data_IF_823484005834
#
_entry.id   IF_823484005834
#
_cell.length_a   1.000
_cell.length_b   1.000
_cell.length_c   1.000
_cell.angle_alpha   90.00
_cell.angle_beta   90.00
_cell.angle_gamma   90.00
#
_symmetry.space_group_name_H-M   'P 1'
#
loop_
_entity.id
_entity.type
_entity.pdbx_description
1 polymer ?
#
# COMPACT_ATOMS: atom_id res chain seq x y z
N UNK A 1 -8.06 -42.97 74.81
CA UNK A 1 -7.33 -44.18 74.49
C UNK A 1 -7.73 -44.47 72.93
N UNK A 2 -6.68 -44.23 72.05
CA UNK A 2 -6.44 -44.97 70.77
C UNK A 2 -7.79 -45.39 69.74
N UNK A 3 -8.36 -44.94 69.32
CA UNK A 3 -8.21 -45.86 67.52
C UNK A 3 -8.86 -46.52 66.96
N UNK A 4 -9.78 -46.97 65.91
CA UNK A 4 -9.28 -46.82 64.78
C UNK A 4 -10.40 -46.88 63.70
N UNK A 5 -10.06 -46.53 62.43
CA UNK A 5 -10.82 -46.84 61.51
C UNK A 5 -11.84 -47.26 61.59
N UNK A 6 -12.55 -46.33 60.01
CA UNK A 6 -12.69 -46.41 58.76
C UNK A 6 -14.13 -46.02 58.13
N UNK A 7 -15.04 -45.80 57.13
CA UNK A 7 -14.50 -45.44 55.22
C UNK A 7 -15.07 -44.68 54.70
N UNK A 8 -14.72 -44.24 53.32
CA UNK A 8 -14.87 -43.72 52.62
C UNK A 8 -16.28 -42.92 52.38
N UNK A 9 -16.53 -42.22 51.71
CA UNK A 9 -17.60 -41.36 50.63
C UNK A 9 -17.18 -40.14 49.93
N UNK A 10 -17.00 -39.78 48.88
CA UNK A 10 -16.10 -38.72 47.95
C UNK A 10 -17.55 -38.36 47.27
N UNK A 11 -17.49 -36.54 47.10
CA UNK A 11 -18.09 -36.28 45.65
C UNK A 11 -17.25 -34.63 45.62
N UNK A 12 -16.62 -34.71 44.79
CA UNK A 12 -15.73 -33.08 43.55
C UNK A 12 -17.12 -32.20 43.45
N UNK A 13 -16.25 -30.90 44.19
CA UNK A 13 -16.09 -30.24 42.76
C UNK A 13 -15.25 -29.02 42.78
N UNK A 14 -14.45 -28.70 41.93
CA UNK A 14 -13.62 -27.79 40.97
C UNK A 14 -14.18 -26.04 41.60
N UNK A 15 -12.54 -25.86 41.90
CA UNK A 15 -12.21 -24.49 42.08
C UNK A 15 -12.38 -23.24 41.08
N UNK A 16 -13.26 -22.18 41.07
CA UNK A 16 -13.31 -20.49 40.38
C UNK A 16 -11.89 -20.40 40.93
N UNK A 17 -11.21 -19.90 39.24
CA UNK A 17 -10.31 -18.85 39.72
C UNK A 17 -10.50 -17.44 38.70
N UNK A 18 -10.49 -16.11 39.36
CA UNK A 18 -10.69 -15.04 39.29
C UNK A 18 -9.52 -14.62 37.71
N UNK A 19 -10.32 -13.89 36.78
CA UNK A 19 -9.80 -13.40 35.79
C UNK A 19 -9.94 -11.89 35.76
N UNK A 20 -8.64 -10.75 36.19
CA UNK A 20 -8.57 -9.20 36.57
C UNK A 20 -9.20 -8.52 34.94
N UNK A 21 -9.79 -8.11 35.17
CA UNK A 21 -9.97 -7.39 33.59
C UNK A 21 -9.29 -6.22 33.46
N UNK A 22 -8.47 -6.06 32.25
CA UNK A 22 -7.41 -5.55 30.98
C UNK A 22 -8.16 -4.68 30.67
N UNK A 23 -7.69 -3.08 30.98
CA UNK A 23 -7.92 -2.00 29.96
C UNK A 23 -7.41 -1.81 29.17
N UNK A 24 -8.32 -1.80 27.91
CA UNK A 24 -8.02 -1.38 26.65
C UNK A 24 -7.69 -0.07 26.71
N UNK A 25 -6.07 -0.14 26.08
CA UNK A 25 -5.48 0.91 25.92
C UNK A 25 -5.27 1.02 24.23
N UNK A 26 -6.33 2.46 24.32
CA UNK A 26 -6.93 2.95 22.73
C UNK A 26 -5.58 3.43 21.83
N UNK A 27 -4.91 2.43 20.98
CA UNK A 27 -3.84 2.53 20.19
C UNK A 27 -4.50 3.93 19.18
N UNK A 28 -3.84 4.65 19.12
CA UNK A 28 -3.92 6.48 18.43
C UNK A 28 -3.80 5.28 17.12
N UNK A 29 -3.95 5.41 15.95
CA UNK A 29 -3.47 4.99 14.69
C UNK A 29 -4.94 4.72 13.55
N UNK A 30 -5.72 5.36 14.08
CA UNK A 30 -7.13 5.46 12.95
C UNK A 30 -6.89 6.27 12.16
N UNK A 31 -6.41 6.52 11.17
CA UNK A 31 -6.12 7.23 9.90
C UNK A 31 -7.07 6.62 9.04
N UNK A 32 -7.51 4.88 8.79
CA UNK A 32 -8.20 4.35 7.98
C UNK A 32 -9.65 4.39 7.82
N UNK A 33 -10.13 4.70 8.33
CA UNK A 33 -11.63 4.95 8.51
C UNK A 33 -12.08 5.93 7.17
N UNK A 34 -12.20 4.85 6.56
CA UNK A 34 -14.14 4.95 5.49
C UNK A 34 -14.72 6.05 6.01
N UNK A 35 -15.12 7.10 5.33
CA UNK A 35 -15.86 8.33 5.54
C UNK A 35 -17.61 7.21 5.68
N UNK A 36 -17.92 7.68 7.09
CA UNK A 36 -19.18 6.72 7.51
C UNK A 36 -20.75 7.10 6.44
N UNK A 37 -20.22 7.82 5.90
CA UNK A 37 -21.73 8.58 4.72
C UNK A 37 -21.58 7.79 3.39
N UNK A 38 -21.53 7.09 2.81
CA UNK A 38 -21.05 6.03 2.15
C UNK A 38 -22.18 4.93 2.14
N UNK A 39 -22.89 4.73 2.68
CA UNK A 39 -23.87 3.37 3.00
C UNK A 39 -25.10 3.99 2.32
N UNK A 40 -25.53 5.12 1.66
CA UNK A 40 -26.89 5.21 1.18
C UNK A 40 -26.97 5.81 -0.21
N UNK A 41 -26.35 4.66 -1.40
CA UNK A 41 -26.76 4.21 -2.78
C UNK A 41 -26.84 3.00 -2.62
N UNK A 42 -27.90 3.18 -3.47
CA UNK A 42 -29.00 2.02 -3.70
C UNK A 42 -28.16 0.92 -4.26
N UNK A 43 -27.73 -0.24 -4.33
CA UNK A 43 -26.60 -1.21 -4.95
C UNK A 43 -27.65 -2.27 -5.40
N UNK A 44 -28.77 -2.37 -5.97
CA UNK A 44 -29.57 -3.43 -6.39
C UNK A 44 -28.94 -4.32 -7.31
N UNK A 45 -27.68 -4.56 -7.58
CA UNK A 45 -26.82 -5.80 -8.48
C UNK A 45 -25.89 -6.26 -8.22
N UNK A 46 -25.83 -6.47 -6.92
CA UNK A 46 -24.89 -6.87 -6.63
C UNK A 46 -25.03 -8.46 -5.63
N UNK A 47 -25.86 -9.16 -6.05
CA UNK A 47 -25.86 -10.39 -5.40
C UNK A 47 -25.59 -11.67 -5.93
N UNK A 48 -24.74 -12.35 -5.14
CA UNK A 48 -23.95 -13.89 -5.99
C UNK A 48 -25.36 -14.43 -6.19
N UNK A 49 -24.69 -15.05 -7.54
CA UNK A 49 -25.52 -15.79 -8.28
C UNK A 49 -24.97 -17.70 -8.25
N UNK A 50 -24.86 -18.26 -7.23
CA UNK A 50 -24.60 -19.35 -6.54
C UNK A 50 -25.37 -20.52 -8.01
N UNK A 51 -24.60 -20.98 -9.07
CA UNK A 51 -24.47 -21.85 -10.15
C UNK A 51 -24.36 -23.28 -9.38
N UNK A 52 -25.17 -24.25 -9.42
CA UNK A 52 -24.83 -25.49 -8.94
C UNK A 52 -24.06 -26.24 -9.87
N UNK A 53 -22.64 -26.68 -9.99
CA UNK A 53 -21.60 -27.35 -10.40
C UNK A 53 -22.51 -28.83 -10.33
N UNK A 54 -23.44 -28.95 -11.97
CA UNK A 54 -23.52 -30.42 -12.03
C UNK A 54 -22.42 -31.59 -12.31
N UNK A 55 -22.47 -32.22 -11.48
CA UNK A 55 -21.12 -33.51 -11.76
C UNK A 55 -21.55 -34.21 -13.22
N UNK A 56 -20.49 -34.25 -13.65
CA UNK A 56 -20.48 -35.53 -14.67
C UNK A 56 -19.29 -36.34 -14.77
N UNK A 57 -19.25 -37.52 -14.92
CA UNK A 57 -18.02 -38.42 -14.15
C UNK A 57 -16.51 -38.59 -14.78
N UNK A 58 -15.91 -39.39 -14.18
CA UNK A 58 -14.31 -39.52 -13.97
C UNK A 58 -13.89 -40.19 -16.05
N UNK A 59 -12.88 -39.88 -16.46
CA UNK A 59 -12.44 -40.46 -17.56
C UNK A 59 -10.86 -40.61 -17.44
N UNK A 60 -10.77 -42.25 -17.65
CA UNK A 60 -9.44 -42.36 -17.26
C UNK A 60 -8.17 -41.80 -17.69
N UNK A 61 -7.07 -41.89 -16.35
CA UNK A 61 -5.40 -41.94 -16.09
C UNK A 61 -5.05 -42.08 -17.89
N UNK A 62 -4.31 -41.59 -18.67
CA UNK A 62 -3.56 -41.99 -19.82
C UNK A 62 -1.61 -42.27 -19.13
N UNK A 63 -1.41 -42.89 -19.56
CA UNK A 63 -0.12 -43.48 -18.85
C UNK A 63 1.34 -42.28 -19.42
N UNK A 64 1.76 -42.07 -18.45
CA UNK A 64 3.27 -40.88 -18.24
C UNK A 64 4.38 -41.39 -19.15
N UNK A 65 4.68 -40.16 -20.12
CA UNK A 65 5.86 -39.97 -20.99
C UNK A 65 6.87 -40.82 -20.93
N UNK A 66 7.64 -41.38 -21.17
CA UNK A 66 9.10 -41.73 -21.49
C UNK A 66 10.13 -41.05 -21.10
N UNK A 67 10.05 -39.77 -21.71
CA UNK A 67 10.89 -38.55 -20.94
C UNK A 67 11.13 -38.20 -19.62
N UNK A 68 10.05 -38.54 -18.56
CA UNK A 68 9.85 -38.44 -17.13
C UNK A 68 11.02 -39.45 -16.47
N UNK A 69 10.81 -40.62 -17.39
CA UNK A 69 11.77 -41.93 -16.81
C UNK A 69 13.56 -41.70 -16.91
N UNK A 70 13.67 -40.76 -17.98
CA UNK A 70 15.02 -40.40 -18.19
C UNK A 70 15.70 -39.53 -17.41
N UNK A 71 14.63 -38.57 -17.26
CA UNK A 71 15.27 -37.16 -16.19
C UNK A 71 15.38 -38.06 -14.52
N UNK A 72 14.34 -38.93 -14.24
CA UNK A 72 14.97 -39.02 -12.94
C UNK A 72 15.72 -40.08 -12.91
N UNK A 73 16.41 -40.57 -13.27
CA UNK A 73 17.38 -41.42 -13.76
C UNK A 73 19.30 -40.67 -13.81
N UNK A 74 18.43 -39.35 -13.96
CA UNK A 74 20.04 -38.47 -14.19
C UNK A 74 19.89 -37.62 -12.34
N UNK A 75 18.68 -37.64 -11.93
CA UNK A 75 18.95 -37.00 -10.57
C UNK A 75 19.51 -38.11 -9.26
N UNK A 76 19.48 -39.79 -9.69
CA UNK A 76 19.77 -40.65 -8.63
C UNK A 76 21.22 -41.14 -8.73
N UNK A 77 21.71 -40.10 -9.90
CA UNK A 77 23.03 -40.33 -10.01
C UNK A 77 24.67 -39.27 -9.16
N UNK A 78 23.91 -38.15 -8.98
CA UNK A 78 24.22 -37.39 -8.06
C UNK A 78 24.65 -37.14 -6.61
N UNK A 79 23.81 -37.96 -5.95
CA UNK A 79 23.30 -38.08 -4.52
C UNK A 79 24.63 -39.07 -3.93
N UNK A 80 25.41 -39.62 -4.81
CA UNK A 80 26.53 -40.20 -4.18
C UNK A 80 28.09 -39.31 -3.67
N UNK A 81 28.02 -38.62 -3.29
CA UNK A 81 29.58 -38.16 -2.60
C UNK A 81 29.30 -37.03 -1.27
N UNK A 82 29.67 -37.93 -0.41
CA UNK A 82 29.25 -36.55 0.82
C UNK A 82 30.56 -36.63 1.49
N UNK A 83 31.25 -35.52 2.66
CA UNK A 83 32.13 -35.89 3.44
C UNK A 83 32.39 -34.55 4.16
N UNK A 84 32.75 -33.96 5.06
CA UNK A 84 32.46 -34.13 7.07
C UNK A 84 32.47 -32.67 7.32
N UNK A 85 31.92 -32.42 8.69
CA UNK A 85 32.09 -31.52 9.37
C UNK A 85 33.87 -30.96 10.32
N UNK A 86 34.34 -31.29 10.82
CA UNK A 86 33.17 -29.70 12.04
C UNK A 86 33.98 -28.14 12.53
N UNK A 87 33.88 -27.37 13.65
CA UNK A 87 33.08 -27.14 14.64
C UNK A 87 33.89 -26.46 15.82
N UNK A 88 32.39 -26.04 16.15
CA UNK A 88 33.20 -25.32 17.48
C UNK A 88 33.67 -23.78 17.65
N UNK A 89 32.93 -23.38 18.77
CA UNK A 89 33.45 -22.03 19.81
C UNK A 89 32.81 -20.51 19.58
N UNK A 90 32.65 -20.43 21.47
CA UNK A 90 31.93 -19.40 22.37
C UNK A 90 32.20 -18.60 22.89
N UNK A 91 31.41 -17.41 23.30
CA UNK A 91 31.58 -16.51 24.66
C UNK A 91 32.75 -15.26 24.99
N UNK A 92 31.85 -14.40 25.54
CA UNK A 92 32.56 -13.13 26.84
C UNK A 92 32.77 -11.95 26.10
N UNK A 93 31.89 -11.44 27.05
CA UNK A 93 32.17 -10.11 28.10
C UNK A 93 32.68 -9.11 28.13
N UNK A 94 31.85 -7.84 28.52
CA UNK A 94 32.41 -6.95 28.86
C UNK A 94 32.93 -6.76 30.60
N UNK A 95 33.15 -5.57 31.36
CA UNK A 95 32.93 -4.03 31.36
C UNK A 95 34.58 -3.10 31.57
N UNK A 96 33.84 -2.01 32.36
CA UNK A 96 33.97 -0.94 32.35
C UNK A 96 34.91 0.31 32.58
N UNK A 97 34.40 1.39 32.25
CA UNK A 97 35.03 2.74 32.65
C UNK A 97 34.52 4.18 32.54
N UNK A 98 34.34 5.71 32.89
CA UNK A 98 33.80 5.80 33.82
C UNK A 98 33.56 7.31 33.77
N UNK A 99 32.94 8.15 34.69
CA UNK A 99 32.21 9.22 34.92
C UNK A 99 32.67 10.34 34.96
N UNK A 100 32.88 11.73 34.47
CA UNK A 100 32.70 13.20 35.06
C UNK A 100 32.01 13.85 34.21
N UNK A 101 31.32 15.01 34.26
CA UNK A 101 30.97 16.39 35.13
C UNK A 101 31.96 17.06 35.10
N UNK A 102 31.46 18.57 34.54
CA UNK A 102 30.30 19.39 34.56
C UNK A 102 31.18 20.87 34.33
N UNK A 103 30.26 21.78 33.80
CA UNK A 103 30.33 23.36 33.93
C UNK A 103 29.26 24.14 33.54
N UNK A 104 29.46 25.17 34.51
CA UNK A 104 27.89 26.21 34.52
C UNK A 104 28.37 27.16 33.37
N UNK A 105 27.06 27.50 32.69
CA UNK A 105 27.32 29.57 32.91
C UNK A 105 25.60 30.07 33.05
N UNK A 106 25.24 30.68 33.49
CA UNK A 106 24.16 31.75 33.78
C UNK A 106 23.92 32.43 32.81
N UNK A 107 22.67 33.35 32.39
CA UNK A 107 22.16 34.02 31.49
C UNK A 107 20.44 34.33 31.38
N UNK A 108 19.86 34.84 32.39
CA UNK A 108 18.90 35.78 32.33
C UNK A 108 18.05 35.63 31.57
N UNK A 109 16.40 36.33 32.24
CA UNK A 109 15.29 36.33 31.95
C UNK A 109 15.19 38.02 31.59
N UNK A 110 14.24 38.41 30.80
CA UNK A 110 13.40 39.75 30.76
C UNK A 110 11.83 39.31 29.89
N UNK A 111 11.08 40.50 30.07
CA UNK A 111 9.91 40.32 30.60
C UNK A 111 8.96 40.52 29.17
N UNK A 112 7.88 39.46 29.53
CA UNK A 112 6.61 39.40 28.66
C UNK A 112 5.43 40.64 29.26
N UNK A 113 4.97 41.35 28.19
CA UNK A 113 4.11 41.84 28.64
C UNK A 113 2.42 41.77 27.79
N UNK A 114 1.43 42.34 28.24
CA UNK A 114 0.48 41.50 27.66
C UNK A 114 -0.97 42.22 26.74
N UNK A 115 -1.16 42.29 25.32
CA UNK A 115 -2.27 42.71 24.95
C UNK A 115 -3.48 42.02 24.21
N UNK A 116 -4.54 41.86 25.19
CA UNK A 116 -5.94 42.19 24.65
C UNK A 116 -6.77 41.28 24.07
N UNK A 117 -7.94 40.23 24.58
CA UNK A 117 -8.93 39.86 24.20
C UNK A 117 -9.98 41.17 23.28
N UNK A 118 -10.44 40.75 22.19
CA UNK A 118 -11.97 41.23 21.68
C UNK A 118 -12.45 40.44 20.98
N UNK A 119 -13.19 39.96 21.66
CA UNK A 119 -14.42 39.08 21.03
C UNK A 119 -15.79 40.09 20.01
N UNK A 120 -16.19 39.79 18.48
CA UNK A 120 -16.70 40.30 18.35
C UNK A 120 -17.12 40.14 16.69
N UNK A 121 -17.89 39.37 16.62
CA UNK A 121 -19.15 38.62 15.61
C UNK A 121 -19.01 40.06 14.56
N UNK A 122 -18.50 39.02 13.35
CA UNK A 122 -18.52 39.40 12.21
C UNK A 122 -17.98 37.86 11.16
N UNK A 123 -19.40 37.09 10.82
CA UNK A 123 -18.86 36.70 9.41
C UNK A 123 -17.82 36.92 8.44
N UNK A 124 -17.11 36.32 7.85
CA UNK A 124 -15.76 37.20 7.33
C UNK A 124 -16.49 36.82 6.00
N UNK A 125 -17.13 38.31 5.47
CA UNK A 125 -17.21 38.56 4.23
C UNK A 125 -16.28 38.27 3.13
N UNK A 126 -16.03 37.11 2.74
CA UNK A 126 -14.78 36.97 1.89
C UNK A 126 -14.51 37.50 0.50
N UNK A 127 -14.18 39.12 0.74
CA UNK A 127 -13.77 39.69 0.07
C UNK A 127 -13.05 39.26 -1.29
N UNK A 128 -13.57 39.16 -2.45
CA UNK A 128 -13.01 38.86 -3.76
C UNK A 128 -12.45 39.43 -4.33
N UNK A 129 -11.30 39.39 -4.42
CA UNK A 129 -10.24 40.70 -5.35
C UNK A 129 -11.19 41.01 -6.44
N UNK A 130 -11.50 39.47 -7.39
CA UNK A 130 -11.88 39.33 -8.69
C UNK A 130 -13.18 38.52 -8.17
N UNK A 131 -14.21 38.92 -8.67
CA UNK A 131 -16.10 38.44 -8.82
C UNK A 131 -15.77 37.04 -9.59
N UNK A 132 -16.32 35.82 -9.48
CA UNK A 132 -16.12 34.49 -9.88
C UNK A 132 -16.58 35.01 -11.52
N UNK A 133 -16.31 34.49 -12.52
CA UNK A 133 -16.26 34.36 -14.00
C UNK A 133 -18.02 34.41 -14.17
N UNK A 134 -18.67 33.85 -13.82
CA UNK A 134 -20.11 33.57 -13.30
C UNK A 134 -20.87 33.74 -11.79
N UNK A 135 -22.42 33.43 -11.64
CA UNK A 135 -22.86 33.56 -10.57
C UNK A 135 -22.64 32.18 -10.23
N UNK A 136 -22.32 31.60 -8.62
CA UNK A 136 -21.72 30.33 -7.84
C UNK A 136 -22.75 30.47 -7.21
N UNK A 137 -24.25 29.56 -7.60
CA UNK A 137 -25.60 29.16 -6.74
C UNK A 137 -25.60 27.92 -6.31
N UNK A 138 -24.55 26.73 -6.55
CA UNK A 138 -24.53 25.56 -6.47
C UNK A 138 -23.98 25.53 -5.00
N UNK A 139 -24.46 24.60 -3.87
CA UNK A 139 -24.11 24.47 -2.51
C UNK A 139 -23.39 23.61 -2.29
N UNK A 140 -22.80 23.02 -3.01
CA UNK A 140 -21.31 22.16 -3.31
C UNK A 140 -20.39 22.95 -3.34
N UNK A 141 -20.73 24.19 -4.56
CA UNK A 141 -19.57 24.71 -4.74
C UNK A 141 -19.15 25.91 -3.45
N UNK A 142 -20.51 26.44 -3.37
CA UNK A 142 -20.09 27.48 -1.78
C UNK A 142 -19.12 26.49 -0.41
N UNK A 143 -19.86 25.55 -0.57
CA UNK A 143 -19.13 24.52 0.96
C UNK A 143 -17.86 24.43 0.56
N UNK A 144 -17.78 24.34 -0.73
CA UNK A 144 -16.06 24.30 -0.76
C UNK A 144 -15.35 25.39 -1.19
N UNK A 145 -15.49 26.40 -1.56
CA UNK A 145 -14.94 27.90 -1.62
C UNK A 145 -14.90 28.48 0.14
N UNK A 146 -16.15 28.20 0.79
CA UNK A 146 -15.82 28.95 2.19
C UNK A 146 -15.22 27.82 2.86
N UNK A 147 -14.44 26.75 2.82
CA UNK A 147 -13.73 25.57 3.41
C UNK A 147 -11.84 25.80 3.20
N UNK A 148 -12.17 26.62 1.71
CA UNK A 148 -11.11 26.70 0.63
C UNK A 148 -9.52 27.53 1.41
N UNK A 149 -8.52 26.92 2.08
CA UNK A 149 -7.69 28.23 2.62
C UNK A 149 -7.18 29.12 2.08
N UNK A 150 -6.62 28.73 0.26
CA UNK A 150 -5.71 29.72 -0.16
C UNK A 150 -6.71 30.62 -1.65
N UNK A 151 -6.50 31.41 -1.78
CA UNK A 151 -6.96 32.38 -2.88
C UNK A 151 -7.24 31.41 -4.18
N UNK A 152 -5.61 30.96 -4.22
CA UNK A 152 -5.64 29.96 -5.60
C UNK A 152 -6.42 29.08 -5.73
N UNK A 153 -7.05 28.84 -4.63
CA UNK A 153 -7.66 27.11 -4.26
C UNK A 153 -9.32 27.56 -4.82
N UNK A 154 -9.62 28.30 -4.54
CA UNK A 154 -10.98 29.57 -4.18
C UNK A 154 -11.22 29.91 -5.75
N UNK A 155 -10.04 30.31 -6.45
CA UNK A 155 -10.08 30.66 -7.45
C UNK A 155 -10.18 29.87 -8.61
N UNK A 156 -9.41 28.41 -8.48
CA UNK A 156 -9.31 27.08 -9.35
C UNK A 156 -11.03 26.24 -9.31
N UNK A 157 -11.41 26.76 -7.51
CA UNK A 157 -13.21 26.42 -7.44
C UNK A 157 -14.19 26.71 -8.43
N UNK A 158 -14.00 28.31 -8.01
CA UNK A 158 -14.51 28.79 -9.38
C UNK A 158 -14.63 29.00 -11.04
N UNK A 159 -13.13 28.52 -11.20
CA UNK A 159 -13.11 28.68 -12.56
C UNK A 159 -14.05 27.01 -12.79
N UNK A 160 -13.60 26.10 -12.72
CA UNK A 160 -14.07 24.83 -12.55
C UNK A 160 -15.63 24.81 -13.04
N UNK A 161 -16.36 25.58 -11.51
CA UNK A 161 -17.64 25.45 -11.52
C UNK A 161 -18.50 26.21 -12.31
N UNK A 162 -17.58 27.30 -13.17
CA UNK A 162 -18.10 27.91 -14.09
C UNK A 162 -18.19 27.43 -15.53
N UNK A 163 -16.82 26.59 -15.81
CA UNK A 163 -16.34 26.19 -17.18
C UNK A 163 -17.78 25.00 -17.13
N UNK A 164 -17.83 24.52 -16.13
CA UNK A 164 -19.04 22.98 -16.23
C UNK A 164 -20.30 23.57 -16.05
N UNK A 165 -20.84 24.59 -15.53
CA UNK A 165 -21.79 25.23 -15.60
C UNK A 165 -22.53 25.74 -17.30
N UNK A 166 -21.06 26.17 -18.03
CA UNK A 166 -21.50 26.67 -19.16
C UNK A 166 -21.24 25.13 -20.14
N UNK A 167 -21.57 24.09 -20.00
CA UNK A 167 -20.89 23.08 -20.89
C UNK A 167 -19.63 22.46 -20.91
N UNK A 168 -18.84 23.46 -20.91
CA UNK A 168 -17.31 23.29 -21.83
C UNK A 168 -16.16 22.24 -20.98
N UNK A 169 -16.88 22.05 -19.82
CA UNK A 169 -15.82 21.26 -19.48
C UNK A 169 -15.77 19.60 -19.36
N UNK A 170 -17.12 19.06 -19.41
CA UNK A 170 -17.32 17.31 -19.55
C UNK A 170 -17.50 17.45 -20.69
N UNK A 171 -16.95 16.25 -21.32
CA UNK A 171 -17.72 15.81 -23.20
C UNK A 171 -18.90 15.36 -22.50
N UNK A 172 -20.23 15.39 -23.47
CA UNK A 172 -21.22 14.87 -23.59
C UNK A 172 -21.52 13.65 -24.38
N UNK A 173 -20.27 13.38 -25.55
CA UNK A 173 -20.35 12.30 -26.18
C UNK A 173 -18.97 11.76 -26.12
N UNK A 174 -18.69 10.44 -26.69
CA UNK A 174 -17.30 9.97 -26.35
C UNK A 174 -17.73 8.71 -27.95
N UNK A 175 -17.05 8.70 -28.66
CA UNK A 175 -16.76 7.72 -29.85
C UNK A 175 -16.22 5.71 -28.91
N UNK A 176 -17.77 5.20 -29.16
CA UNK A 176 -16.85 3.40 -29.15
C UNK A 176 -16.05 3.27 -30.49
N UNK A 177 -14.69 2.41 -29.95
CA UNK A 177 -14.33 2.37 -31.06
C UNK A 177 -14.05 0.65 -30.54
N UNK A 178 -14.53 -0.36 -29.46
CA UNK A 178 -14.39 -1.59 -29.82
C UNK A 178 -15.65 -2.59 -30.90
N UNK A 179 -15.60 -3.03 -31.26
CA UNK A 179 -16.41 -3.95 -32.26
C UNK A 179 -17.67 -4.47 -31.63
N UNK A 180 -16.92 -5.20 -30.01
CA UNK A 180 -17.45 -6.30 -29.19
C UNK A 180 -18.91 -5.28 -28.96
N UNK A 181 -20.06 -6.33 -29.42
CA UNK A 181 -21.36 -5.60 -28.74
C UNK A 181 -21.12 -5.33 -26.85
N UNK A 182 -20.69 -6.31 -26.36
CA UNK A 182 -20.49 -6.56 -24.80
C UNK A 182 -18.72 -6.85 -24.49
N UNK A 183 -18.61 -7.12 -22.87
CA UNK A 183 -17.74 -7.23 -22.67
C UNK A 183 -16.40 -8.45 -23.00
N UNK A 184 -15.42 -8.46 -23.46
CA UNK A 184 -14.73 -10.07 -23.80
C UNK A 184 -14.64 -10.62 -22.71
N UNK A 185 -14.21 -11.90 -22.11
CA UNK A 185 -14.55 -12.67 -21.01
C UNK A 185 -13.33 -13.76 -21.32
N UNK A 186 -12.00 -13.30 -21.09
CA UNK A 186 -10.87 -14.10 -21.61
C UNK A 186 -10.64 -15.05 -20.10
N UNK A 187 -11.06 -16.64 -20.24
CA UNK A 187 -11.08 -16.72 -19.09
C UNK A 187 -9.80 -17.66 -19.42
N UNK A 188 -8.94 -17.34 -17.75
CA UNK A 188 -7.19 -17.98 -18.26
C UNK A 188 -7.57 -19.53 -17.68
N UNK A 189 -7.17 -20.81 -18.14
CA UNK A 189 -7.60 -21.91 -17.74
C UNK A 189 -6.40 -22.26 -16.80
N UNK A 190 -6.57 -21.94 -15.34
CA UNK A 190 -5.79 -22.05 -14.23
C UNK A 190 -5.42 -23.50 -13.98
N UNK A 191 -4.29 -24.15 -14.72
CA UNK A 191 -3.45 -24.91 -14.48
C UNK A 191 -2.44 -25.15 -13.38
N UNK A 192 -2.18 -25.80 -12.53
CA UNK A 192 -1.12 -25.57 -11.77
C UNK A 192 0.24 -25.76 -12.31
N UNK A 193 0.60 -26.91 -13.23
CA UNK A 193 1.68 -26.84 -13.68
C UNK A 193 1.83 -25.97 -15.30
N UNK A 194 0.93 -25.22 -15.25
CA UNK A 194 1.49 -23.85 -16.02
C UNK A 194 2.01 -22.71 -15.36
N UNK A 195 2.65 -23.10 -14.34
CA UNK A 195 3.78 -21.86 -13.87
C UNK A 195 4.66 -22.29 -13.61
N UNK A 196 4.76 -23.68 -13.82
CA UNK A 196 6.24 -24.52 -13.89
C UNK A 196 7.40 -24.53 -14.94
N UNK A 197 6.93 -23.97 -16.26
CA UNK A 197 7.17 -24.37 -17.57
C UNK A 197 8.50 -23.07 -17.85
N UNK A 198 9.35 -23.47 -17.74
CA UNK A 198 10.10 -22.44 -18.04
C UNK A 198 10.31 -22.02 -19.43
N UNK A 199 9.94 -20.73 -19.75
CA UNK A 199 9.64 -19.44 -20.85
C UNK A 199 11.21 -19.42 -22.08
N UNK A 200 11.19 -19.83 -23.15
CA UNK A 200 12.04 -19.63 -23.44
C UNK A 200 12.22 -17.72 -24.14
N UNK A 201 11.48 -17.19 -23.79
CA UNK A 201 11.17 -15.72 -23.74
C UNK A 201 10.52 -14.99 -22.74
N UNK A 202 11.40 -15.22 -21.70
CA UNK A 202 10.54 -14.46 -20.07
C UNK A 202 10.89 -12.74 -20.61
N UNK A 203 9.06 -12.44 -19.72
CA UNK A 203 8.84 -11.33 -20.08
C UNK A 203 9.37 -10.61 -19.12
N UNK A 204 9.72 -8.80 -19.25
CA UNK A 204 10.41 -8.02 -18.27
C UNK A 204 9.49 -7.03 -18.01
N UNK A 205 9.31 -6.81 -16.73
CA UNK A 205 7.95 -5.87 -15.66
C UNK A 205 8.55 -4.87 -15.39
N UNK A 206 7.83 -3.66 -16.15
CA UNK A 206 8.13 -2.57 -14.68
C UNK A 206 7.38 -2.40 -13.73
N UNK A 207 7.88 -2.37 -12.57
CA UNK A 207 6.90 -2.20 -11.17
C UNK A 207 7.42 -0.55 -11.22
N UNK A 208 5.76 -0.45 -11.07
CA UNK A 208 5.54 1.19 -10.59
C UNK A 208 5.45 1.29 -9.22
N UNK A 209 6.41 1.54 -8.04
CA UNK A 209 5.90 1.64 -6.87
C UNK A 209 5.43 3.11 -6.49
N UNK A 210 4.65 3.16 -5.87
CA UNK A 210 3.78 4.78 -5.29
C UNK A 210 4.04 4.76 -3.84
N UNK A 211 4.76 5.31 -3.68
CA UNK A 211 4.62 5.02 -2.13
C UNK A 211 4.66 6.47 -1.55
N UNK A 212 4.24 6.06 -0.27
CA UNK A 212 4.32 7.36 0.99
C UNK A 212 4.83 7.01 2.47
N UNK A 213 4.77 7.62 3.47
CA UNK A 213 4.80 7.49 4.95
C UNK A 213 6.08 7.34 5.58
N UNK A 214 5.91 6.37 6.19
CA UNK A 214 7.60 6.18 6.87
C UNK A 214 8.45 4.91 6.72
N UNK A 215 7.78 4.04 6.30
CA UNK A 215 7.59 2.75 6.31
C UNK A 215 8.71 1.97 5.40
N UNK A 216 10.09 2.54 5.69
CA UNK A 216 11.06 2.19 4.64
C UNK A 216 11.86 0.82 4.96
N UNK A 217 12.00 0.71 5.77
CA UNK A 217 12.78 -1.06 5.57
C UNK A 217 11.52 -1.93 5.50
N UNK A 218 9.97 -2.15 5.60
CA UNK A 218 8.93 -2.48 5.09
C UNK A 218 8.84 -2.42 3.72
N UNK A 219 9.48 -1.34 2.52
CA UNK A 219 9.78 -1.29 1.27
C UNK A 219 10.67 -1.83 0.82
N UNK A 220 11.81 -1.53 1.48
CA UNK A 220 13.03 -2.89 1.59
C UNK A 220 12.60 -4.15 1.50
N UNK A 221 12.12 -4.53 2.23
CA UNK A 221 11.65 -5.87 2.31
C UNK A 221 10.74 -6.59 1.39
N UNK A 222 9.41 -5.87 0.83
CA UNK A 222 9.19 -6.26 -0.42
C UNK A 222 9.70 -5.83 -1.58
N UNK A 223 10.63 -5.17 -1.88
CA UNK A 223 11.46 -4.56 -3.03
C UNK A 223 12.14 -5.83 -3.10
N UNK A 224 12.94 -6.43 -2.28
CA UNK A 224 14.29 -7.83 -1.87
C UNK A 224 13.43 -8.62 -2.25
N UNK A 225 11.97 -8.98 -2.07
CA UNK A 225 11.18 -10.53 -2.37
C UNK A 225 10.94 -10.09 -3.87
N UNK A 226 10.54 -9.00 -4.70
CA UNK A 226 10.18 -8.78 -5.94
C UNK A 226 11.17 -8.72 -6.67
N UNK A 227 12.69 -8.22 -6.63
CA UNK A 227 13.68 -8.02 -7.22
C UNK A 227 14.36 -8.98 -7.98
N UNK A 228 14.87 -8.74 -9.40
CA UNK A 228 15.61 -9.40 -10.65
C UNK A 228 15.65 -8.16 -11.34
N UNK A 229 17.20 -9.22 -11.66
CA UNK A 229 18.25 -8.36 -12.61
C UNK A 229 17.30 -7.80 -13.78
N UNK A 230 16.36 -8.54 -14.49
CA UNK A 230 16.04 -8.36 -15.72
C UNK A 230 14.66 -7.57 -15.36
N UNK A 231 14.20 -7.38 -14.17
CA UNK A 231 12.86 -6.02 -14.47
C UNK A 231 13.62 -4.74 -13.90
N UNK A 232 12.68 -4.34 -13.98
CA UNK A 232 12.55 -2.49 -14.04
C UNK A 232 11.67 -2.14 -12.93
N UNK A 233 12.01 -1.19 -12.22
CA UNK A 233 11.55 -0.34 -10.88
C UNK A 233 11.80 1.29 -10.52
N UNK A 234 10.10 1.25 -11.18
CA UNK A 234 10.33 2.99 -11.15
C UNK A 234 9.84 3.31 -9.76
N UNK A 235 10.07 4.45 -8.95
CA UNK A 235 9.57 4.50 -7.90
C UNK A 235 9.29 6.22 -7.85
N UNK A 236 7.62 6.24 -7.21
CA UNK A 236 7.19 7.39 -6.75
C UNK A 236 7.39 7.36 -5.15
N UNK A 237 7.65 8.74 -5.02
CA UNK A 237 7.43 8.81 -3.29
C UNK A 237 6.59 10.33 -3.24
N UNK A 238 5.63 10.04 -2.17
CA UNK A 238 4.63 11.59 -2.55
C UNK A 238 5.56 12.27 -1.78
N UNK A 239 4.93 13.70 -2.48
CA UNK A 239 5.83 14.62 -2.12
C UNK A 239 6.11 15.81 -0.62
N UNK A 240 5.23 14.97 0.21
CA UNK A 240 4.67 15.07 1.54
C UNK A 240 6.20 14.14 2.32
N UNK A 241 6.77 13.36 1.83
CA UNK A 241 6.93 11.73 2.10
C UNK A 241 8.72 12.30 2.20
N UNK A 242 9.80 13.34 2.82
CA UNK A 242 10.51 13.78 2.49
C UNK A 242 11.59 12.53 3.19
N UNK A 243 11.62 12.01 4.12
CA UNK A 243 12.33 11.23 4.52
C UNK A 243 12.41 9.56 3.84
N UNK A 244 11.23 9.27 3.68
CA UNK A 244 11.25 8.16 2.37
C UNK A 244 11.76 8.53 0.97
N UNK A 245 11.40 9.65 0.80
CA UNK A 245 12.45 9.62 -0.25
C UNK A 245 13.87 9.87 -0.37
N UNK A 246 14.32 10.14 0.77
CA UNK A 246 15.69 10.10 1.04
C UNK A 246 16.47 8.77 1.25
N UNK A 247 15.71 7.77 1.78
CA UNK A 247 16.10 6.65 1.93
C UNK A 247 16.06 5.60 0.50
N UNK A 248 15.06 6.09 -0.26
CA UNK A 248 14.58 5.33 -1.56
C UNK A 248 15.86 5.81 -2.73
N UNK A 249 16.31 6.97 -2.78
CA UNK A 249 16.84 7.34 -3.25
C UNK A 249 18.98 6.85 -3.07
N UNK A 250 18.84 6.70 -1.82
CA UNK A 250 19.90 6.15 -1.20
C UNK A 250 19.77 4.46 -1.65
N UNK A 251 18.98 3.87 -1.57
CA UNK A 251 18.98 2.83 -1.90
C UNK A 251 18.55 2.33 -3.92
N UNK A 252 18.15 3.38 -4.42
CA UNK A 252 18.18 3.38 -6.29
C UNK A 252 19.27 3.36 -6.77
N UNK A 253 20.31 4.09 -5.88
CA UNK A 253 21.75 3.79 -6.36
C UNK A 253 22.91 3.36 -6.26
N UNK A 254 22.11 1.77 -5.49
CA UNK A 254 22.81 0.93 -5.73
C UNK A 254 22.35 -0.30 -6.98
N UNK A 255 21.74 -0.07 -7.73
CA UNK A 255 20.82 -1.29 -8.59
C UNK A 255 20.97 0.13 -9.92
N UNK A 256 21.29 -0.45 -11.15
CA UNK A 256 21.24 0.40 -12.66
C UNK A 256 19.90 0.53 -13.18
N UNK A 257 19.01 -0.35 -12.67
CA UNK A 257 17.40 -1.13 -12.85
C UNK A 257 16.72 -0.59 -12.17
N UNK A 258 16.84 0.57 -11.35
CA UNK A 258 16.12 1.17 -10.06
C UNK A 258 16.19 2.65 -10.48
N UNK A 259 14.93 3.32 -10.56
CA UNK A 259 14.82 4.72 -11.27
C UNK A 259 13.61 5.61 -10.19
N UNK A 260 14.03 6.39 -9.62
CA UNK A 260 12.89 7.11 -8.98
C UNK A 260 12.41 8.61 -9.72
N UNK A 261 11.25 9.22 -9.46
CA UNK A 261 10.69 10.15 -10.35
C UNK A 261 10.98 11.46 -9.94
N UNK A 262 11.66 11.98 -11.03
CA UNK A 262 12.32 13.06 -10.52
C UNK A 262 10.73 14.25 -10.12
N UNK A 263 10.16 13.69 -10.72
CA UNK A 263 8.81 15.12 -10.49
C UNK A 263 8.13 13.88 -9.40
N UNK A 264 7.74 14.70 -8.17
CA UNK A 264 6.92 14.25 -7.01
C UNK A 264 5.20 15.13 -6.92
N UNK A 265 4.63 14.27 -7.27
CA UNK A 265 3.36 14.93 -6.49
C UNK A 265 2.72 14.12 -4.96
N UNK A 266 1.92 15.22 -4.41
CA UNK A 266 1.08 14.47 -3.47
C UNK A 266 -0.33 14.05 -3.73
N UNK A 267 -0.55 12.73 -3.78
CA UNK A 267 -1.44 11.91 -3.65
C UNK A 267 -2.11 11.40 -2.90
N UNK A 268 -2.97 12.08 -2.32
CA UNK A 268 -3.90 11.90 -1.16
C UNK A 268 -4.91 10.95 -1.84
N UNK A 269 -5.10 10.30 -0.43
CA UNK A 269 -6.63 9.22 -1.04
C UNK A 269 -7.72 9.53 -1.43
N UNK A 270 -8.10 8.89 -2.35
CA UNK A 270 -8.88 9.03 -3.47
C UNK A 270 -8.83 10.14 -4.43
N UNK A 271 -7.62 10.85 -4.43
CA UNK A 271 -7.32 11.98 -5.08
C UNK A 271 -7.02 11.98 -6.74
N UNK A 272 -7.49 12.64 -7.65
CA UNK A 272 -7.43 12.93 -8.99
C UNK A 272 -5.45 12.56 -9.47
N UNK A 273 -4.46 13.20 -8.60
CA UNK A 273 -3.20 13.07 -8.91
C UNK A 273 -2.70 11.94 -8.57
N UNK A 274 -3.44 10.70 -8.29
CA UNK A 274 -3.08 9.28 -8.60
C UNK A 274 -2.88 8.58 -9.75
N UNK A 275 -4.10 9.37 -10.94
CA UNK A 275 -4.23 9.11 -12.73
C UNK A 275 -3.25 8.95 -13.22
N UNK A 276 -2.84 10.92 -12.38
CA UNK A 276 -1.88 11.46 -12.96
C UNK A 276 -0.19 11.40 -13.21
N UNK A 277 -0.58 10.64 -11.95
CA UNK A 277 0.67 9.80 -11.66
C UNK A 277 1.19 8.64 -12.57
N UNK A 278 0.38 7.62 -12.23
CA UNK A 278 0.14 7.04 -13.58
C UNK A 278 0.21 7.38 -15.10
N UNK A 279 -0.41 8.00 -15.54
CA UNK A 279 0.07 8.23 -17.02
C UNK A 279 1.23 8.87 -17.20
N UNK A 280 1.64 9.98 -16.43
CA UNK A 280 3.03 10.01 -16.64
C UNK A 280 4.56 9.07 -16.31
N UNK A 281 4.08 8.56 -15.10
CA UNK A 281 4.85 6.94 -15.20
C UNK A 281 4.81 6.49 -16.03
N UNK A 282 3.81 6.20 -17.48
CA UNK A 282 3.91 5.34 -18.32
C UNK A 282 4.67 5.98 -19.65
N UNK A 283 3.90 7.35 -19.92
CA UNK A 283 4.85 8.21 -20.56
C UNK A 283 6.48 8.03 -20.46
N UNK A 284 6.77 8.37 -19.08
CA UNK A 284 8.42 8.04 -18.85
C UNK A 284 9.08 7.01 -19.17
N UNK A 285 8.12 5.58 -18.87
CA UNK A 285 8.67 4.33 -19.17
C UNK A 285 8.81 4.32 -20.63
N UNK A 286 7.80 4.82 -21.37
CA UNK A 286 7.65 4.60 -22.72
C UNK A 286 9.20 4.95 -23.72
N UNK A 287 9.65 6.31 -22.55
CA UNK A 287 10.54 7.10 -23.36
C UNK A 287 11.54 6.80 -23.15
N UNK A 288 12.12 5.46 -22.37
CA UNK A 288 12.75 5.11 -21.42
C UNK A 288 13.79 3.76 -22.70
N UNK A 289 14.29 4.26 -23.58
CA UNK A 289 14.36 3.00 -24.68
C UNK A 289 15.21 2.11 -24.18
N UNK A 290 16.55 2.12 -22.83
CA UNK A 290 17.40 1.47 -22.49
C UNK A 290 16.57 0.53 -21.46
N UNK A 291 14.94 0.69 -21.74
CA UNK A 291 14.47 -0.17 -20.13
C UNK A 291 13.18 -0.99 -21.21
N UNK A 292 13.78 -2.33 -21.79
CA UNK A 292 12.61 -3.07 -22.51
C UNK A 292 11.61 -3.60 -22.19
N UNK A 293 10.65 -3.24 -21.47
CA UNK A 293 9.45 -4.14 -20.78
C UNK A 293 8.44 -4.17 -21.28
N UNK A 294 7.79 -5.75 -20.90
CA UNK A 294 6.40 -5.62 -21.51
C UNK A 294 5.41 -5.60 -21.22
N UNK A 295 5.47 -5.47 -19.33
CA UNK A 295 4.33 -5.16 -18.60
C UNK A 295 4.59 -4.53 -17.64
N UNK A 296 3.42 -3.14 -17.20
CA UNK A 296 3.08 -2.49 -16.57
C UNK A 296 2.65 -2.76 -15.31
N UNK A 297 3.43 -2.72 -13.88
CA UNK A 297 2.50 -3.18 -12.53
C UNK A 297 2.45 -2.17 -11.25
N UNK A 298 1.55 -1.85 -11.19
CA UNK A 298 1.98 -0.68 -10.13
C UNK A 298 1.42 -1.34 -8.57
N UNK A 299 2.66 -0.87 -7.43
CA UNK A 299 2.50 -2.00 -6.39
C UNK A 299 2.63 -0.54 -5.16
N UNK A 300 2.32 -0.54 -3.99
CA UNK A 300 2.11 0.37 -2.91
C UNK A 300 3.01 -0.03 -2.29
N UNK A 301 3.71 0.32 -0.62
CA UNK A 301 4.64 0.33 0.12
C UNK A 301 3.55 -0.87 1.10
N UNK A 302 2.13 -1.15 1.04
CA UNK A 302 1.70 -1.99 1.64
C UNK A 302 1.39 -3.07 1.15
N UNK A 303 2.06 -3.39 -0.41
CA UNK A 303 1.43 -4.68 -1.44
C UNK A 303 2.86 -5.54 -0.44
N UNK A 304 2.34 -7.04 -0.90
CA UNK A 304 3.55 -8.24 -0.51
C UNK A 304 3.26 -9.42 -2.01
N UNK A 305 4.26 -9.47 -2.54
CA UNK A 305 3.82 -10.59 -3.26
C UNK A 305 3.61 -12.18 -2.26
N UNK A 306 2.84 -12.95 -2.80
CA UNK A 306 2.57 -14.71 -2.52
C UNK A 306 2.79 -15.48 -3.20
N UNK A 307 3.32 -15.18 -4.58
CA UNK A 307 4.32 -16.06 -5.23
C UNK A 307 5.04 -15.55 -6.29
#
# INVERSE_FOLDING_TARGET
MESQSSNAGVSQDGYFSHRPKEKVRTDSNNENSVPKDFENVDNSNFAPRTQKQKHQPELARKPLSRQKELLKRKLEQEKGQGHSFPGKGANEVLPPGERAAGNSSLGKEAPRQPHARRSGDSSPEIKYDQPPKCDISGKEAISALSRSKSKHCRQEIGETYCRHKLGLLMPEKVTRFCPLEGKANKNVQWDEDSVEYMLANPVRIAFVLVVHGRASRQLQRMFKAIYHKDHFYYIHVDKRSNYLHRQVLQFARQYSNVRVTPWRMATIWGGASLLATYLQSMRDLLEMTDWPWDFFINLSAADYPIR
#
